data_IF_795191470451
#
_entry.id   IF_795191470451
#
_cell.length_a   1.000
_cell.length_b   1.000
_cell.length_c   1.000
_cell.angle_alpha   90.00
_cell.angle_beta   90.00
_cell.angle_gamma   90.00
#
_symmetry.space_group_name_H-M   'P 1'
#
loop_
_entity.id
_entity.type
_entity.pdbx_description
1 polymer ?
#
# COMPACT_ATOMS: atom_id res chain seq x y z
N UNK A 1 9.04 9.30 -33.92
CA UNK A 1 9.84 9.32 -32.39
C UNK A 1 9.05 8.17 -31.71
N UNK A 2 7.55 8.75 -31.20
CA UNK A 2 6.85 8.47 -30.11
C UNK A 2 6.34 7.05 -30.29
N UNK A 3 6.63 6.18 -31.58
CA UNK A 3 6.29 4.71 -31.43
C UNK A 3 7.73 3.66 -30.56
N UNK A 4 8.89 4.77 -30.43
CA UNK A 4 9.91 4.15 -29.92
C UNK A 4 10.22 4.28 -28.39
N UNK A 5 9.17 5.40 -27.94
CA UNK A 5 9.02 5.77 -26.24
C UNK A 5 7.73 4.45 -25.66
N UNK A 6 7.05 4.38 -26.84
CA UNK A 6 5.91 3.31 -26.01
C UNK A 6 6.82 1.81 -25.99
N UNK A 7 7.47 2.09 -27.03
CA UNK A 7 8.28 0.36 -26.60
C UNK A 7 9.35 0.24 -26.08
N UNK A 8 10.14 1.46 -25.88
CA UNK A 8 10.89 1.82 -24.74
C UNK A 8 10.26 0.95 -23.35
N UNK A 9 9.08 2.06 -23.29
CA UNK A 9 8.69 1.67 -21.60
C UNK A 9 8.16 0.24 -21.11
N UNK A 10 7.74 -0.49 -22.41
CA UNK A 10 7.45 -1.87 -22.75
C UNK A 10 8.61 -2.78 -22.07
N UNK A 11 9.96 -2.44 -22.94
CA UNK A 11 11.18 -2.88 -22.71
C UNK A 11 11.64 -2.54 -21.35
N UNK A 12 11.67 -1.22 -20.34
CA UNK A 12 12.18 -1.07 -19.28
C UNK A 12 11.60 -1.56 -18.04
N UNK A 13 10.05 -1.80 -18.34
CA UNK A 13 8.94 -1.83 -17.43
C UNK A 13 9.26 -3.73 -16.22
N UNK A 14 9.70 -4.17 -17.58
CA UNK A 14 10.17 -5.56 -16.72
C UNK A 14 11.63 -5.61 -16.11
N UNK A 15 12.63 -4.81 -15.73
CA UNK A 15 13.90 -4.52 -15.03
C UNK A 15 13.42 -3.56 -13.86
N UNK A 16 12.40 -2.53 -14.11
CA UNK A 16 12.19 -1.80 -13.32
C UNK A 16 11.56 -2.41 -12.07
N UNK A 17 10.99 -3.64 -12.32
CA UNK A 17 9.73 -5.05 -11.98
C UNK A 17 10.81 -5.59 -11.20
N UNK A 18 11.83 -5.92 -11.22
CA UNK A 18 12.56 -6.92 -10.97
C UNK A 18 14.29 -6.03 -9.99
N UNK A 19 14.33 -4.86 -10.24
CA UNK A 19 15.74 -3.92 -9.69
C UNK A 19 14.86 -2.99 -9.07
N UNK A 20 15.44 -2.28 -7.55
CA UNK A 20 15.05 -1.42 -6.81
C UNK A 20 16.03 0.07 -7.43
N UNK A 21 15.50 0.92 -7.54
CA UNK A 21 16.25 2.06 -8.18
C UNK A 21 16.03 2.75 -7.22
N UNK A 22 16.99 3.85 -6.91
CA UNK A 22 17.00 5.00 -6.29
C UNK A 22 16.19 6.19 -6.42
N UNK A 23 15.71 6.55 -5.59
CA UNK A 23 14.80 8.07 -5.99
C UNK A 23 15.35 9.07 -7.23
N UNK A 24 16.51 9.42 -7.29
CA UNK A 24 17.04 9.97 -8.30
C UNK A 24 16.53 9.67 -9.88
N UNK A 25 16.84 8.25 -9.95
CA UNK A 25 16.65 7.82 -10.95
C UNK A 25 14.99 7.76 -11.33
N UNK A 26 14.18 7.34 -10.30
CA UNK A 26 12.88 7.29 -10.24
C UNK A 26 12.05 8.70 -11.19
N UNK A 27 12.91 9.65 -10.24
CA UNK A 27 12.18 10.76 -10.63
C UNK A 27 12.74 11.20 -11.96
N UNK A 28 14.11 11.17 -12.55
CA UNK A 28 14.45 11.36 -13.43
C UNK A 28 13.34 10.50 -14.72
N UNK A 29 13.34 8.99 -14.54
CA UNK A 29 12.07 8.17 -14.78
C UNK A 29 10.83 9.02 -15.51
N UNK A 30 10.47 9.06 -14.15
CA UNK A 30 9.30 9.98 -14.39
C UNK A 30 9.09 11.39 -15.39
N UNK A 31 9.91 12.09 -14.76
CA UNK A 31 10.22 13.20 -15.52
C UNK A 31 10.12 13.24 -17.16
N UNK A 32 10.86 12.40 -17.57
CA UNK A 32 11.30 12.37 -18.83
C UNK A 32 10.88 11.51 -20.18
N UNK A 33 10.30 10.38 -19.32
CA UNK A 33 9.21 9.43 -19.83
C UNK A 33 8.08 9.14 -19.49
N UNK A 34 7.63 9.04 -18.23
CA UNK A 34 5.97 8.57 -18.26
C UNK A 34 5.47 9.81 -17.98
N UNK A 35 5.81 11.32 -17.57
CA UNK A 35 5.22 12.56 -17.56
C UNK A 35 4.63 12.93 -18.98
N UNK A 36 5.73 13.14 -19.85
CA UNK A 36 5.28 13.52 -21.17
C UNK A 36 4.15 12.47 -21.73
N UNK A 37 3.87 11.22 -21.69
CA UNK A 37 3.36 9.90 -22.23
C UNK A 37 2.33 10.26 -21.30
N UNK A 38 1.38 10.54 -20.42
CA UNK A 38 0.63 11.00 -19.47
C UNK A 38 0.05 12.34 -20.03
N UNK A 39 0.69 12.86 -20.47
CA UNK A 39 0.24 14.90 -20.76
C UNK A 39 -0.08 14.35 -21.98
N UNK A 40 0.29 13.36 -23.21
CA UNK A 40 0.19 13.59 -24.35
C UNK A 40 -0.70 12.39 -24.83
N UNK A 41 -1.50 11.52 -24.13
CA UNK A 41 -2.51 10.52 -23.77
C UNK A 41 -2.22 9.37 -24.55
N UNK A 42 -0.62 9.14 -24.90
CA UNK A 42 0.43 8.16 -25.76
C UNK A 42 0.34 7.39 -24.44
N UNK A 43 -0.18 7.22 -23.77
CA UNK A 43 0.20 6.05 -22.58
C UNK A 43 -0.71 4.38 -22.41
N UNK A 44 0.20 4.26 -22.76
CA UNK A 44 -0.41 2.42 -23.29
C UNK A 44 -0.99 1.83 -21.26
N UNK A 45 -2.40 1.34 -21.21
CA UNK A 45 -2.88 1.24 -20.27
C UNK A 45 -2.32 -0.27 -19.57
N UNK A 46 -2.21 -1.07 -20.78
CA UNK A 46 -1.26 -2.31 -20.57
C UNK A 46 0.03 -1.84 -19.54
N UNK A 47 0.97 -0.51 -19.77
CA UNK A 47 1.86 -0.32 -18.55
C UNK A 47 1.49 0.49 -17.42
N UNK A 48 0.54 0.41 -16.94
CA UNK A 48 -0.02 1.44 -16.26
C UNK A 48 0.16 0.74 -14.78
N UNK A 49 -0.32 -0.60 -14.26
CA UNK A 49 0.25 -1.41 -13.23
C UNK A 49 1.35 -1.43 -12.58
N UNK A 50 2.36 -1.80 -14.02
CA UNK A 50 3.67 -1.78 -13.74
C UNK A 50 4.65 -0.47 -13.34
N UNK A 51 3.97 0.50 -13.32
CA UNK A 51 4.73 1.89 -13.31
C UNK A 51 3.80 2.36 -11.70
N UNK A 52 2.47 1.91 -11.50
CA UNK A 52 2.15 1.86 -10.31
C UNK A 52 3.43 0.98 -9.07
N UNK A 53 3.59 -0.07 -9.44
CA UNK A 53 4.38 -1.21 -9.04
C UNK A 53 6.09 -0.58 -9.15
N UNK A 54 6.77 0.20 -9.81
CA UNK A 54 7.77 0.46 -9.72
C UNK A 54 7.77 2.14 -8.62
N UNK A 55 6.85 2.37 -8.92
CA UNK A 55 7.07 4.07 -8.45
C UNK A 55 6.54 3.88 -6.55
N UNK A 56 6.31 2.94 -6.35
CA UNK A 56 5.25 2.56 -5.28
C UNK A 56 6.91 2.12 -4.15
N UNK A 57 8.04 1.41 -4.64
CA UNK A 57 9.05 1.39 -4.01
C UNK A 57 9.51 2.21 -3.20
N UNK A 58 9.27 3.71 -3.40
CA UNK A 58 10.06 4.76 -3.05
C UNK A 58 9.11 5.61 -2.49
N UNK A 59 9.05 5.81 -1.13
CA UNK A 59 8.12 6.76 -0.58
C UNK A 59 8.35 8.06 -0.70
N UNK A 60 9.53 8.77 -1.54
CA UNK A 60 10.05 9.95 -2.23
C UNK A 60 8.85 10.10 -3.47
N UNK A 61 8.55 8.97 -4.11
CA UNK A 61 7.79 8.91 -5.37
C UNK A 61 6.08 9.16 -4.99
N UNK A 62 5.73 8.89 -3.76
CA UNK A 62 4.21 9.03 -3.72
C UNK A 62 3.63 9.95 -4.36
N UNK A 63 4.06 11.08 -4.85
CA UNK A 63 3.19 11.84 -5.15
C UNK A 63 2.84 11.43 -7.00
N UNK A 64 4.57 11.02 -7.33
CA UNK A 64 3.85 10.23 -9.30
C UNK A 64 3.00 9.09 -8.95
N UNK A 65 2.90 8.13 -7.62
CA UNK A 65 1.50 7.51 -7.80
C UNK A 65 0.23 7.92 -7.29
N UNK A 66 0.01 8.86 -6.70
CA UNK A 66 -0.89 9.98 -6.86
C UNK A 66 -1.28 10.54 -8.09
N UNK A 67 -0.40 10.79 -8.83
CA UNK A 67 -0.27 11.07 -10.25
C UNK A 67 -0.99 10.07 -11.10
N UNK A 68 -0.79 9.11 -10.98
CA UNK A 68 -0.74 7.69 -12.09
C UNK A 68 -2.63 7.58 -11.40
N UNK A 69 -2.82 7.66 -10.38
CA UNK A 69 -4.45 7.20 -9.90
C UNK A 69 -5.10 8.35 -10.31
N UNK A 70 -4.69 9.37 -10.58
CA UNK A 70 -5.67 10.35 -10.92
C UNK A 70 -5.74 10.40 -12.49
N UNK A 71 -4.57 9.88 -13.05
CA UNK A 71 -4.84 9.24 -14.91
C UNK A 71 -5.71 8.67 -14.93
N UNK A 72 -5.12 7.64 -14.33
CA UNK A 72 -6.38 6.25 -14.06
C UNK A 72 -7.83 6.32 -14.19
N UNK A 73 -8.01 7.15 -13.11
CA UNK A 73 -9.43 7.42 -12.68
C UNK A 73 -10.25 8.42 -14.07
N UNK A 74 -9.19 9.47 -14.47
CA UNK A 74 -10.11 9.91 -15.77
C UNK A 74 -10.06 9.11 -16.81
N UNK A 75 -9.37 8.27 -17.42
CA UNK A 75 -8.99 7.59 -18.63
C UNK A 75 -9.86 6.32 -18.61
N UNK A 76 -10.21 5.88 -16.95
CA UNK A 76 -11.29 4.58 -17.22
C UNK A 76 -12.75 5.70 -17.31
N UNK A 77 -12.96 6.93 -16.76
CA UNK A 77 -14.54 8.15 -17.11
C UNK A 77 -14.49 8.11 -18.43
N UNK A 78 -13.48 8.34 -18.99
CA UNK A 78 -13.10 8.98 -20.58
C UNK A 78 -13.38 7.48 -21.71
N UNK A 79 -13.21 6.16 -20.83
CA UNK A 79 -13.56 4.64 -21.62
C UNK A 79 -12.14 4.46 -22.18
N UNK A 80 -11.18 4.73 -21.82
CA UNK A 80 -9.76 4.66 -22.60
C UNK A 80 -9.50 3.20 -22.17
N UNK A 81 -9.51 3.48 -20.94
CA UNK A 81 -9.54 1.98 -20.00
C UNK A 81 -10.03 0.87 -19.44
N UNK A 82 -10.20 -0.44 -20.38
CA UNK A 82 -11.30 -1.13 -19.37
C UNK A 82 -10.60 -2.03 -18.26
N UNK A 83 -10.84 -1.77 -16.88
CA UNK A 83 -10.78 -3.12 -16.00
C UNK A 83 -11.03 -4.26 -16.18
N UNK A 84 -11.60 -4.76 -17.07
CA UNK A 84 -12.01 -6.01 -17.05
C UNK A 84 -11.28 -7.16 -17.99
N UNK A 85 -10.13 -6.18 -18.36
CA UNK A 85 -9.41 -7.68 -19.27
C UNK A 85 -8.22 -8.32 -18.50
N UNK A 86 -7.97 -7.16 -17.34
CA UNK A 86 -7.33 -7.89 -15.86
C UNK A 86 -7.43 -7.43 -15.02
N UNK A 87 -8.54 -8.11 -14.28
CA UNK A 87 -8.79 -7.77 -13.13
C UNK A 87 -7.90 -8.13 -12.11
N UNK A 88 -7.49 -8.65 -12.29
CA UNK A 88 -5.97 -9.08 -11.20
C UNK A 88 -4.90 -8.03 -10.85
N UNK A 89 -4.58 -7.33 -12.07
CA UNK A 89 -3.48 -6.68 -11.85
C UNK A 89 -3.92 -5.12 -11.38
N UNK A 90 -5.13 -5.28 -11.58
CA UNK A 90 -6.01 -3.75 -11.18
C UNK A 90 -6.04 -3.75 -9.45
N UNK A 91 -6.70 -5.32 -9.18
CA UNK A 91 -7.07 -5.07 -7.94
C UNK A 91 -5.19 -5.03 -6.83
N UNK A 92 -4.36 -5.60 -7.67
CA UNK A 92 -3.22 -5.38 -7.20
C UNK A 92 -2.64 -3.42 -7.10
N UNK A 93 -2.81 -3.13 -8.14
CA UNK A 93 -2.74 -1.57 -8.32
C UNK A 93 -3.81 -0.82 -7.05
N UNK A 94 -5.14 -1.47 -6.88
CA UNK A 94 -5.83 -0.57 -5.90
C UNK A 94 -5.53 -1.05 -4.60
N UNK A 95 -4.63 -1.95 -4.44
CA UNK A 95 -4.08 -2.74 -3.21
C UNK A 95 -2.54 -1.36 -2.66
N UNK A 96 -2.05 -0.94 -3.70
CA UNK A 96 -0.79 -0.39 -3.44
C UNK A 96 -1.55 1.31 -3.09
N UNK A 97 -3.04 1.59 -4.08
CA UNK A 97 -3.51 2.91 -3.54
C UNK A 97 -3.92 2.67 -1.91
N UNK A 98 -4.73 2.05 -1.81
CA UNK A 98 -5.18 1.78 -0.71
C UNK A 98 -4.08 1.80 1.12
N UNK A 99 -2.76 1.63 0.74
CA UNK A 99 -2.27 1.76 2.05
C UNK A 99 -2.28 3.24 2.65
N UNK A 100 -2.86 2.79 3.60
CA UNK A 100 -3.15 4.59 4.68
C UNK A 100 -1.87 5.73 4.17
N UNK A 101 -0.69 5.35 4.26
CA UNK A 101 0.50 6.17 4.41
C UNK A 101 0.48 7.16 3.24
N UNK A 102 0.21 6.50 2.13
CA UNK A 102 -0.13 7.35 0.64
C UNK A 102 -0.97 8.54 0.47
N UNK A 103 -2.28 8.10 0.56
CA UNK A 103 -2.99 9.21 1.02
C UNK A 103 -3.60 9.51 -0.36
N UNK A 104 -3.67 8.39 -0.51
CA UNK A 104 -4.51 8.52 -1.97
C UNK A 104 -5.78 8.36 -2.17
N UNK A 105 -6.87 8.49 -2.83
CA UNK A 105 -8.47 8.02 -2.94
C UNK A 105 -8.48 7.48 -4.06
N UNK A 106 -8.49 5.99 -3.82
CA UNK A 106 -8.93 5.19 -4.53
C UNK A 106 -10.17 4.02 -4.79
N UNK A 107 -10.73 5.34 -3.86
CA UNK A 107 -12.37 4.52 -3.76
C UNK A 107 -13.19 4.97 -5.24
N UNK A 108 -12.79 6.08 -6.58
CA UNK A 108 -13.25 5.76 -7.54
C UNK A 108 -12.95 4.72 -8.68
N UNK A 109 -11.52 4.48 -8.43
CA UNK A 109 -10.98 3.25 -8.88
C UNK A 109 -11.55 1.99 -8.45
N UNK A 110 -11.98 1.68 -6.82
CA UNK A 110 -12.73 0.10 -6.59
C UNK A 110 -14.10 0.37 -7.22
N UNK A 111 -15.19 1.25 -7.34
CA UNK A 111 -16.40 1.87 -7.70
C UNK A 111 -16.55 1.13 -9.17
N UNK A 112 -15.09 1.58 -10.09
CA UNK A 112 -15.25 0.92 -11.41
C UNK A 112 -14.83 -0.21 -11.49
N UNK A 113 -14.11 -1.07 -10.77
CA UNK A 113 -14.03 -2.36 -10.53
C UNK A 113 -15.04 -3.29 -10.03
N UNK A 114 -15.86 -3.00 -9.02
CA UNK A 114 -16.63 -3.76 -8.60
C UNK A 114 -17.95 -3.29 -8.21
N UNK A 115 -18.57 -2.14 -8.91
CA UNK A 115 -19.93 -2.00 -8.83
C UNK A 115 -20.35 -1.80 -10.21
N UNK A 116 -21.65 -1.76 -10.95
CA UNK A 116 -22.21 -1.74 -12.35
C UNK A 116 -22.43 -0.35 -11.87
N UNK A 117 -21.28 0.92 -12.00
CA UNK A 117 -21.42 1.85 -12.34
C UNK A 117 -21.77 2.10 -13.74
N UNK A 118 -23.04 2.14 -14.49
CA UNK A 118 -23.18 2.94 -15.46
C UNK A 118 -23.11 4.40 -14.98
N UNK A 119 -22.10 5.12 -15.09
CA UNK A 119 -21.75 6.43 -15.49
C UNK A 119 -21.57 6.60 -16.99
N UNK A 120 -22.89 6.29 -17.37
CA UNK A 120 -23.34 6.99 -18.77
C UNK A 120 -24.06 8.48 -18.39
N UNK A 121 -23.32 9.33 -18.96
CA UNK A 121 -24.07 10.55 -18.65
C UNK A 121 -25.31 9.84 -19.27
N UNK A 122 -26.61 10.28 -18.84
CA UNK A 122 -28.11 10.21 -19.65
C UNK A 122 -28.37 11.09 -20.44
N UNK A 123 -27.42 10.99 -21.53
CA UNK A 123 -27.61 11.49 -23.04
C UNK A 123 -29.60 11.06 -22.89
N UNK A 124 -30.75 12.17 -23.03
CA UNK A 124 -32.16 12.08 -22.85
C UNK A 124 -31.94 11.95 -24.75
N UNK A 125 -32.50 11.38 -25.04
CA UNK A 125 -32.66 11.23 -26.67
C UNK A 125 -33.00 9.58 -27.05
N UNK A 126 -34.23 9.28 -26.83
CA UNK A 126 -34.94 8.13 -27.82
C UNK A 126 -34.63 7.00 -28.28
N UNK A 127 -35.58 5.98 -27.92
CA UNK A 127 -35.46 4.66 -28.31
C UNK A 127 -35.19 4.74 -29.79
N UNK A 128 -34.33 3.92 -30.22
CA UNK A 128 -34.01 3.41 -31.51
C UNK A 128 -33.79 1.81 -30.90
N UNK A 129 -34.00 0.97 -31.88
CA UNK A 129 -33.53 -0.76 -31.82
C UNK A 129 -32.11 -1.15 -32.03
N UNK A 130 -31.52 -1.88 -31.73
CA UNK A 130 -30.52 -2.70 -32.21
C UNK A 130 -30.54 -3.23 -33.45
N UNK A 131 -29.65 -2.58 -34.08
CA UNK A 131 -29.21 -3.79 -35.56
C UNK A 131 -28.11 -3.49 -35.87
N UNK A 132 -27.79 -4.97 -35.64
CA UNK A 132 -25.76 -5.55 -35.99
C UNK A 132 -25.42 -4.80 -37.07
N UNK A 133 -24.08 -4.24 -37.20
CA UNK A 133 -23.58 -4.38 -39.09
C UNK A 133 -21.93 -3.78 -38.42
N UNK A 134 -21.73 -5.24 -38.96
CA UNK A 134 -20.14 -5.17 -39.52
C UNK A 134 -18.88 -4.10 -39.45
N UNK A 135 -17.68 -4.35 -39.41
CA UNK A 135 -17.04 -3.12 -39.32
C UNK A 135 -16.66 -2.68 -40.79
N UNK A 136 -16.97 -1.55 -40.92
CA UNK A 136 -16.45 -1.31 -42.46
C UNK A 136 -14.95 0.24 -42.36
N UNK A 137 -14.09 -0.20 -42.60
CA UNK A 137 -12.93 0.52 -42.75
C UNK A 137 -13.14 2.24 -43.39
N UNK A 138 -13.66 3.31 -43.03
CA UNK A 138 -13.80 4.34 -42.82
C UNK A 138 -12.12 5.61 -42.26
N UNK A 139 -11.47 6.23 -43.38
CA UNK A 139 -10.27 6.64 -43.06
C UNK A 139 -10.68 8.38 -42.68
N UNK A 140 -10.24 8.14 -41.52
CA UNK A 140 -10.26 9.47 -40.58
C UNK A 140 -9.35 10.62 -40.95
N UNK A 141 -10.41 11.73 -41.59
CA UNK A 141 -9.40 13.26 -41.74
C UNK A 141 -8.74 13.51 -40.34
N UNK A 142 -7.91 13.98 -40.91
CA UNK A 142 -6.77 14.35 -39.75
C UNK A 142 -7.29 16.23 -39.03
N UNK A 143 -7.42 16.28 -37.94
CA UNK A 143 -7.23 17.78 -37.71
C UNK A 143 -6.44 18.27 -36.82
N UNK A 144 -5.10 19.19 -37.47
CA UNK A 144 -4.33 19.64 -36.74
C UNK A 144 -4.64 20.57 -35.13
N UNK A 145 -3.84 20.54 -34.53
CA UNK A 145 -3.70 21.16 -33.43
C UNK A 145 -4.72 21.44 -31.93
N UNK A 146 -4.47 20.59 -31.24
CA UNK A 146 -4.99 20.74 -30.17
C UNK A 146 -3.69 21.40 -28.91
N UNK A 147 -3.69 22.74 -28.95
CA UNK A 147 -2.87 23.32 -27.96
C UNK A 147 -4.23 23.41 -27.00
N UNK A 148 -3.55 22.55 -25.93
CA UNK A 148 -4.13 23.27 -24.33
C UNK A 148 -4.05 24.54 -24.12
N UNK A 149 -4.86 25.42 -24.61
CA UNK A 149 -5.64 26.62 -23.65
C UNK A 149 -5.56 27.33 -22.46
N UNK A 150 -4.72 27.09 -21.51
CA UNK A 150 -4.52 27.23 -20.03
C UNK A 150 -5.04 29.18 -20.42
N UNK A 151 -5.95 29.77 -19.63
CA UNK A 151 -6.19 30.59 -19.87
C UNK A 151 -6.93 31.59 -20.93
N UNK A 152 -8.93 31.70 -20.82
CA UNK A 152 -9.35 32.68 -20.40
C UNK A 152 -10.53 32.36 -20.07
N UNK A 153 -10.73 32.67 -18.65
CA UNK A 153 -11.75 32.65 -17.52
C UNK A 153 -11.92 33.93 -16.50
N UNK A 154 -12.07 35.07 -17.70
CA UNK A 154 -12.27 36.24 -17.32
C UNK A 154 -12.68 37.31 -18.59
N UNK A 155 -13.73 38.09 -18.54
CA UNK A 155 -14.48 38.45 -19.48
C UNK A 155 -15.32 38.09 -20.10
N UNK A 156 -16.79 37.65 -20.26
CA UNK A 156 -17.78 37.89 -21.31
C UNK A 156 -19.18 37.55 -20.15
N UNK A 157 -19.75 38.71 -19.11
CA UNK A 157 -20.93 38.74 -18.78
C UNK A 157 -21.21 40.32 -18.68
N UNK A 158 -21.71 40.37 -19.93
CA UNK A 158 -22.76 41.94 -20.40
C UNK A 158 -23.50 40.94 -21.38
N UNK A 159 -24.79 39.98 -20.93
CA UNK A 159 -26.00 40.65 -20.63
C UNK A 159 -27.15 39.37 -20.91
N UNK A 160 -27.80 39.99 -19.77
CA UNK A 160 -29.47 38.99 -19.64
C UNK A 160 -30.19 38.01 -19.59
N UNK A 161 -30.35 38.00 -17.93
CA UNK A 161 -31.64 37.26 -17.26
C UNK A 161 -31.75 35.82 -17.49
N UNK A 162 -31.95 35.29 -16.10
CA UNK A 162 -32.73 34.11 -15.79
C UNK A 162 -32.83 32.84 -15.64
N UNK A 163 -32.81 32.64 -14.50
CA UNK A 163 -32.70 31.78 -13.06
C UNK A 163 -31.12 30.52 -12.66
N UNK A 164 -30.89 31.29 -11.72
CA UNK A 164 -30.63 30.32 -10.68
C UNK A 164 -29.59 28.39 -11.07
N UNK A 165 -28.42 28.70 -11.52
CA UNK A 165 -27.67 27.74 -11.51
C UNK A 165 -26.78 27.82 -10.63
N UNK A 166 -26.62 27.27 -9.62
CA UNK A 166 -25.52 26.61 -8.61
C UNK A 166 -24.20 26.29 -9.39
N UNK A 167 -23.43 27.11 -8.77
CA UNK A 167 -22.09 26.33 -9.81
C UNK A 167 -22.04 25.10 -9.33
N UNK A 168 -21.41 23.84 -9.70
CA UNK A 168 -20.99 22.80 -9.67
C UNK A 168 -19.61 22.75 -9.45
N UNK A 169 -18.58 22.74 -8.24
CA UNK A 169 -17.86 22.70 -8.04
C UNK A 169 -17.57 20.69 -7.85
N UNK A 170 -16.97 19.82 -8.61
CA UNK A 170 -17.30 18.39 -8.48
C UNK A 170 -16.15 17.82 -7.35
N UNK A 171 -16.11 18.17 -6.39
CA UNK A 171 -15.62 17.74 -5.16
C UNK A 171 -16.66 16.22 -5.42
N UNK A 172 -16.26 15.06 -6.08
CA UNK A 172 -16.95 14.15 -6.08
C UNK A 172 -17.46 13.30 -4.83
N UNK A 173 -18.58 13.87 -4.20
CA UNK A 173 -19.26 13.19 -3.22
C UNK A 173 -19.60 11.89 -3.57
N UNK A 174 -18.01 10.64 -3.36
CA UNK A 174 -18.64 9.69 -3.58
C UNK A 174 -19.61 8.75 -2.53
N UNK A 175 -20.57 8.59 -2.80
CA UNK A 175 -21.64 7.97 -1.83
C UNK A 175 -20.95 6.83 -1.43
N UNK A 176 -21.31 5.93 -0.06
CA UNK A 176 -20.68 4.70 0.07
C UNK A 176 -21.05 3.89 -0.76
N UNK A 177 -20.13 2.98 -1.11
CA UNK A 177 -20.46 1.34 -1.68
C UNK A 177 -21.59 0.85 -1.14
N UNK A 178 -22.57 0.13 -1.85
CA UNK A 178 -23.67 -0.45 -1.24
C UNK A 178 -23.26 -2.32 -1.32
N UNK A 179 -23.42 -3.09 -0.49
CA UNK A 179 -23.13 -4.64 -1.03
C UNK A 179 -24.56 -5.01 -1.99
N UNK A 180 -25.59 -4.76 -2.31
CA UNK A 180 -26.13 -5.30 -3.51
C UNK A 180 -25.56 -4.32 -4.84
N UNK A 181 -24.77 -3.30 -5.31
CA UNK A 181 -24.53 -2.58 -6.25
C UNK A 181 -23.23 -3.51 -6.87
N UNK A 182 -22.47 -4.65 -5.80
CA UNK A 182 -21.73 -4.86 -6.32
C UNK A 182 -21.91 -6.34 -7.11
N UNK A 183 -20.82 -6.44 -8.20
CA UNK A 183 -20.33 -7.32 -9.59
C UNK A 183 -20.28 -8.85 -8.61
N UNK A 184 -20.94 -9.75 -8.42
CA UNK A 184 -20.49 -10.69 -7.77
C UNK A 184 -20.00 -11.72 -8.79
N UNK A 185 -20.03 -11.47 -10.24
CA UNK A 185 -18.83 -11.88 -10.90
C UNK A 185 -17.67 -12.21 -11.03
N UNK A 186 -17.82 -10.87 -10.84
CA UNK A 186 -15.95 -10.18 -10.27
C UNK A 186 -15.18 -10.72 -9.29
N UNK A 187 -16.50 -10.63 -8.39
CA UNK A 187 -15.67 -11.31 -7.18
C UNK A 187 -15.38 -12.84 -7.26
N UNK A 188 -16.08 -13.31 -8.03
CA UNK A 188 -16.60 -14.74 -8.12
C UNK A 188 -15.33 -15.14 -9.11
N UNK A 189 -14.99 -14.96 -9.86
CA UNK A 189 -13.85 -14.44 -10.62
C UNK A 189 -12.10 -14.77 -9.98
N UNK A 190 -12.43 -14.33 -9.31
CA UNK A 190 -10.99 -13.39 -8.66
C UNK A 190 -10.18 -15.51 -7.60
N UNK A 191 -8.93 -15.41 -7.99
CA UNK A 191 -8.02 -16.23 -7.26
C UNK A 191 -8.07 -15.91 -6.20
N UNK A 192 -8.04 -17.12 -4.73
CA UNK A 192 -7.40 -16.81 -3.24
C UNK A 192 -7.00 -15.35 -2.90
N UNK A 193 -5.70 -15.42 -3.18
CA UNK A 193 -4.65 -14.54 -2.90
C UNK A 193 -5.64 -12.86 -3.33
N UNK A 194 -6.19 -12.64 -4.66
CA UNK A 194 -6.96 -11.71 -5.29
C UNK A 194 -8.03 -10.93 -3.81
N UNK A 195 -9.14 -12.29 -4.27
CA UNK A 195 -9.98 -12.08 -3.57
C UNK A 195 -9.67 -11.44 -1.60
N UNK A 196 -9.01 -12.03 -1.27
CA UNK A 196 -8.64 -11.78 0.39
C UNK A 196 -8.39 -10.11 0.03
N UNK A 197 -7.44 -10.04 -0.72
CA UNK A 197 -6.54 -8.47 -0.75
C UNK A 197 -8.09 -7.97 -1.08
N UNK A 198 -8.54 -7.79 -2.29
CA UNK A 198 -9.89 -7.06 -2.57
C UNK A 198 -10.68 -6.80 -1.43
N UNK A 199 -11.07 -8.23 -0.71
CA UNK A 199 -12.17 -7.69 0.50
C UNK A 199 -11.40 -6.67 1.82
N UNK A 200 -9.95 -6.78 1.87
CA UNK A 200 -9.22 -5.87 2.98
C UNK A 200 -9.15 -5.00 2.40
N UNK A 201 -9.51 -4.53 0.85
CA UNK A 201 -9.32 -2.83 0.70
C UNK A 201 -10.87 -2.61 0.72
N UNK A 202 -12.02 -3.40 0.26
CA UNK A 202 -13.53 -3.15 0.59
C UNK A 202 -13.77 -2.97 2.18
N UNK A 203 -13.08 -3.82 2.87
CA UNK A 203 -13.08 -3.21 4.46
C UNK A 203 -12.47 -1.86 5.04
N UNK A 204 -11.86 -1.24 4.01
CA UNK A 204 -11.29 -0.16 4.44
C UNK A 204 -12.46 1.31 4.15
N UNK A 205 -13.31 0.60 3.39
CA UNK A 205 -14.26 2.15 2.58
C UNK A 205 -15.46 1.90 3.38
N UNK A 206 -16.35 2.64 3.57
CA UNK A 206 -17.73 2.95 4.01
C UNK A 206 -18.31 2.60 3.03
N UNK A 207 -18.89 1.39 3.84
CA UNK A 207 -19.95 0.56 3.12
C UNK A 207 -21.52 0.74 4.31
N UNK A 208 -22.45 0.18 3.43
CA UNK A 208 -23.91 0.89 3.75
C UNK A 208 -24.16 -0.13 5.20
N UNK A 209 -24.75 0.51 6.55
CA UNK A 209 -24.31 0.06 7.72
C UNK A 209 -24.90 -1.55 7.98
N UNK A 210 -26.19 -1.71 7.29
CA UNK A 210 -26.79 -3.06 7.36
C UNK A 210 -26.31 -4.12 6.78
N UNK A 211 -26.28 -5.03 7.52
CA UNK A 211 -25.81 -6.85 6.96
C UNK A 211 -26.64 -7.03 6.01
N UNK A 212 -26.30 -7.32 4.83
CA UNK A 212 -26.65 -8.03 3.62
C UNK A 212 -26.54 -9.34 3.65
N UNK A 213 -27.95 -10.23 3.69
CA UNK A 213 -28.13 -11.36 3.92
C UNK A 213 -27.62 -12.39 2.48
N UNK A 214 -28.14 -10.86 1.73
CA UNK A 214 -27.09 -11.89 0.27
C UNK A 214 -25.91 -11.83 0.23
N UNK A 215 -24.79 -10.97 0.35
CA UNK A 215 -23.89 -10.68 0.32
C UNK A 215 -23.19 -11.45 1.78
N UNK A 216 -23.68 -11.54 2.43
CA UNK A 216 -23.11 -12.81 3.36
C UNK A 216 -23.22 -14.11 2.95
N UNK A 217 -24.72 -14.50 2.74
CA UNK A 217 -24.90 -15.72 1.86
C UNK A 217 -23.32 -16.28 0.86
N UNK A 218 -23.29 -14.81 0.05
CA UNK A 218 -22.10 -15.12 -1.26
C UNK A 218 -20.47 -15.59 -0.47
N UNK A 219 -20.39 -14.54 0.62
CA UNK A 219 -18.95 -14.44 1.08
C UNK A 219 -18.82 -15.96 1.56
N UNK A 220 -20.16 -16.04 2.34
CA UNK A 220 -20.02 -17.83 3.47
C UNK A 220 -19.45 -18.71 2.38
N UNK A 221 -20.21 -19.05 1.29
CA UNK A 221 -20.19 -19.90 0.52
C UNK A 221 -18.64 -19.98 -0.59
N UNK A 222 -18.11 -18.79 -0.75
CA UNK A 222 -16.94 -18.16 -1.65
C UNK A 222 -15.98 -18.31 -0.69
N UNK A 223 -15.82 -18.61 0.88
CA UNK A 223 -15.02 -18.53 2.03
C UNK A 223 -14.60 -19.93 1.80
N UNK A 224 -15.76 -20.82 1.92
CA UNK A 224 -15.83 -22.31 2.04
C UNK A 224 -15.00 -22.73 0.87
N UNK A 225 -15.37 -22.56 -0.10
CA UNK A 225 -15.14 -23.15 -1.14
C UNK A 225 -13.60 -22.95 -1.32
N UNK A 226 -13.17 -21.68 -1.18
CA UNK A 226 -11.49 -21.18 -1.21
C UNK A 226 -10.69 -21.42 -0.04
N UNK A 227 -11.55 -21.52 1.12
CA UNK A 227 -10.35 -22.13 2.64
C UNK A 227 -9.29 -22.90 2.41
N UNK A 228 -9.52 -24.13 1.73
CA UNK A 228 -8.57 -24.86 1.28
C UNK A 228 -6.88 -24.33 0.87
N UNK A 229 -7.69 -23.53 0.04
CA UNK A 229 -6.01 -23.15 -1.30
C UNK A 229 -5.70 -22.04 -0.50
N UNK A 230 -6.25 -21.10 0.62
CA UNK A 230 -5.55 -20.01 0.91
C UNK A 230 -4.06 -20.44 1.84
N UNK A 231 -3.22 -19.49 1.58
CA UNK A 231 -2.19 -19.51 2.41
C UNK A 231 -2.29 -19.07 4.18
N UNK A 232 -1.51 -19.15 4.65
CA UNK A 232 -1.52 -18.38 5.65
C UNK A 232 -1.48 -16.82 5.91
N UNK A 233 -1.35 -16.27 4.77
CA UNK A 233 -0.92 -15.04 4.37
C UNK A 233 -2.73 -14.52 3.75
N UNK A 234 -3.44 -15.10 3.00
CA UNK A 234 -4.49 -14.85 2.66
C UNK A 234 -5.54 -14.77 4.03
N UNK A 235 -5.40 -16.19 4.56
CA UNK A 235 -6.16 -16.21 5.86
C UNK A 235 -6.23 -15.64 6.66
N UNK A 236 -5.01 -14.91 7.55
CA UNK A 236 -4.81 -13.71 8.01
C UNK A 236 -5.68 -12.39 7.26
N UNK A 237 -5.06 -12.27 6.34
CA UNK A 237 -6.22 -10.98 5.06
C UNK A 237 -7.60 -11.26 5.33
N UNK A 238 -8.02 -12.58 5.50
CA UNK A 238 -9.51 -12.70 5.50
C UNK A 238 -10.39 -12.07 6.46
N UNK A 239 -9.56 -12.88 7.59
CA UNK A 239 -9.51 -12.92 8.86
C UNK A 239 -10.09 -10.89 9.59
N UNK A 240 -8.90 -10.44 9.09
CA UNK A 240 -8.47 -9.06 9.36
C UNK A 240 -10.01 -8.12 8.71
N UNK A 241 -10.48 -8.60 7.05
CA UNK A 241 -10.98 -7.67 6.21
C UNK A 241 -12.68 -8.10 6.81
N UNK A 242 -12.85 -9.24 7.65
CA UNK A 242 -14.32 -10.04 7.50
C UNK A 242 -14.73 -9.27 9.30
N UNK A 243 -13.64 -9.00 10.38
CA UNK A 243 -13.45 -8.24 11.58
C UNK A 243 -13.72 -7.32 11.20
N UNK A 244 -14.00 -6.30 9.99
CA UNK A 244 -13.89 -4.23 10.28
C UNK A 244 -15.09 -4.57 8.70
N UNK A 245 -15.45 -5.73 8.03
CA UNK A 245 -16.62 -5.68 7.43
C UNK A 245 -18.10 -5.31 8.24
N UNK A 246 -18.89 -4.04 8.03
CA UNK A 246 -19.97 -3.91 9.05
C UNK A 246 -20.98 -5.09 8.12
N UNK A 247 -21.57 -4.67 7.06
CA UNK A 247 -22.16 -5.36 5.94
C UNK A 247 -22.31 -7.19 5.84
N UNK A 248 -21.39 -7.67 6.55
CA UNK A 248 -21.25 -9.20 6.79
C UNK A 248 -21.07 -9.75 8.45
N UNK A 249 -22.89 -10.66 8.22
CA UNK A 249 -22.58 -11.34 9.63
C UNK A 249 -21.25 -11.88 10.50
N UNK A 250 -20.82 -11.07 11.31
CA UNK A 250 -19.75 -11.93 12.08
C UNK A 250 -19.58 -13.41 12.74
N UNK A 251 -20.70 -14.20 12.36
CA UNK A 251 -20.81 -15.54 12.40
C UNK A 251 -19.29 -16.63 11.98
N UNK A 252 -19.84 -15.73 10.62
CA UNK A 252 -18.70 -16.29 9.39
C UNK A 252 -17.22 -16.68 10.10
N UNK A 253 -16.88 -15.35 11.37
CA UNK A 253 -15.02 -15.41 11.71
C UNK A 253 -15.62 -16.98 12.63
N UNK A 254 -16.48 -17.28 13.66
CA UNK A 254 -16.68 -18.07 14.45
C UNK A 254 -16.71 -19.69 13.55
N UNK A 255 -17.54 -19.31 12.49
CA UNK A 255 -18.05 -20.77 11.98
C UNK A 255 -16.67 -21.47 10.94
N UNK A 256 -16.38 -20.67 10.41
CA UNK A 256 -15.34 -20.82 9.13
C UNK A 256 -14.00 -20.67 9.70
N UNK A 257 -13.81 -19.15 9.68
CA UNK A 257 -12.19 -19.02 9.95
C UNK A 257 -11.29 -18.94 11.20
N UNK A 258 -12.12 -19.33 12.14
CA UNK A 258 -11.56 -19.54 13.65
C UNK A 258 -11.45 -21.19 13.50
N UNK A 259 -12.01 -22.15 12.95
CA UNK A 259 -11.59 -23.40 12.97
C UNK A 259 -10.03 -23.85 12.28
N UNK A 260 -10.41 -22.98 10.85
CA UNK A 260 -9.23 -23.18 10.02
C UNK A 260 -7.74 -22.54 10.74
N UNK A 261 -7.98 -21.41 11.51
CA UNK A 261 -6.94 -20.78 12.22
C UNK A 261 -6.32 -21.32 13.54
N UNK A 262 -6.98 -22.09 13.71
CA UNK A 262 -6.65 -23.12 15.01
C UNK A 262 -5.99 -24.81 14.29
N UNK A 263 -6.53 -25.28 13.19
CA UNK A 263 -5.68 -25.94 12.51
C UNK A 263 -4.45 -25.71 12.18
N UNK A 264 -4.29 -24.38 11.38
CA UNK A 264 -2.83 -24.48 11.57
C UNK A 264 -1.76 -23.62 12.43
N UNK A 265 -2.86 -23.08 13.77
CA UNK A 265 -2.18 -22.21 14.54
C UNK A 265 -0.70 -22.42 14.78
N UNK A 266 -0.27 -23.41 14.50
CA UNK A 266 1.54 -23.52 14.97
C UNK A 266 2.64 -22.84 13.91
N UNK A 267 1.79 -23.04 12.84
CA UNK A 267 2.78 -22.58 11.34
C UNK A 267 2.57 -21.08 10.85
N UNK A 268 1.68 -20.37 11.92
CA UNK A 268 2.01 -19.17 11.45
C UNK A 268 3.27 -18.17 12.37
N UNK A 269 3.72 -17.13 11.94
CA UNK A 269 4.44 -16.27 11.80
C UNK A 269 4.15 -15.46 13.14
N UNK A 270 5.60 -14.35 13.75
CA UNK A 270 4.98 -13.60 14.93
C UNK A 270 3.84 -12.59 14.51
N UNK A 271 3.85 -12.03 13.16
CA UNK A 271 3.32 -10.90 12.75
C UNK A 271 1.53 -11.61 12.37
N UNK A 272 1.75 -12.74 11.56
CA UNK A 272 0.56 -13.56 11.88
C UNK A 272 -0.28 -13.72 12.68
N UNK A 273 0.25 -14.08 13.78
CA UNK A 273 0.08 -14.67 15.73
C UNK A 273 -0.69 -13.04 15.78
N UNK A 274 -0.11 -12.34 15.53
CA UNK A 274 -0.44 -10.82 16.21
C UNK A 274 -1.71 -10.53 15.88
N UNK A 275 -1.71 -10.22 14.32
CA UNK A 275 -2.80 -10.03 13.00
C UNK A 275 -4.38 -10.80 13.54
N UNK A 276 -3.72 -12.00 13.62
CA UNK A 276 -4.97 -12.96 13.80
C UNK A 276 -5.75 -13.00 15.08
N UNK A 277 -4.40 -12.43 16.57
CA UNK A 277 -5.07 -12.24 17.66
C UNK A 277 -5.67 -10.95 17.93
N UNK A 278 -5.09 -9.88 17.08
CA UNK A 278 -5.78 -8.69 17.09
C UNK A 278 -7.06 -8.64 16.41
N UNK A 279 -7.74 -9.36 15.22
CA UNK A 279 -8.98 -9.43 15.24
C UNK A 279 -9.80 -10.18 15.43
N UNK A 280 -9.20 -11.30 16.12
CA UNK A 280 -10.69 -12.54 16.48
C UNK A 280 -10.51 -12.35 17.51
N UNK A 281 -9.93 -12.29 18.91
CA UNK A 281 -10.00 -11.93 20.24
C UNK A 281 -10.68 -11.76 21.19
N UNK A 282 -11.76 -10.39 20.62
CA UNK A 282 -12.83 -10.26 21.11
C UNK A 282 -13.64 -10.64 20.92
N UNK A 283 -13.85 -11.42 20.00
CA UNK A 283 -15.07 -12.75 19.64
C UNK A 283 -14.85 -13.89 20.64
N UNK A 284 -13.60 -14.10 21.35
CA UNK A 284 -13.48 -15.69 21.93
C UNK A 284 -13.51 -15.15 23.65
N UNK A 285 -14.96 -15.81 23.79
CA UNK A 285 -15.24 -16.14 25.40
C UNK A 285 -14.08 -17.10 26.11
N UNK A 286 -13.18 -18.48 25.71
CA UNK A 286 -13.00 -18.97 25.66
C UNK A 286 -11.43 -18.71 25.88
N UNK A 287 -10.48 -18.47 27.37
CA UNK A 287 -9.77 -18.06 28.19
C UNK A 287 -8.13 -18.88 27.56
N UNK A 288 -8.82 -19.83 27.07
CA UNK A 288 -7.92 -20.89 27.12
C UNK A 288 -7.26 -20.64 25.56
N UNK A 289 -7.68 -20.25 24.76
CA UNK A 289 -7.76 -19.87 22.94
C UNK A 289 -6.71 -18.62 23.26
N UNK A 290 -6.81 -17.59 23.98
CA UNK A 290 -6.80 -16.46 24.15
C UNK A 290 -4.31 -17.23 24.62
N UNK A 291 -4.73 -17.32 25.61
CA UNK A 291 -3.45 -17.99 26.34
C UNK A 291 -2.86 -19.04 25.33
N UNK A 292 -3.49 -19.67 24.40
CA UNK A 292 -2.56 -20.99 23.16
C UNK A 292 -1.87 -19.63 22.44
N UNK A 293 -2.39 -18.37 21.80
CA UNK A 293 -2.15 -17.54 21.03
C UNK A 293 -0.85 -16.60 21.82
N UNK A 294 -0.77 -16.87 22.97
CA UNK A 294 -0.03 -16.06 23.77
C UNK A 294 1.68 -16.53 24.19
N UNK A 295 1.09 -18.18 24.47
CA UNK A 295 1.96 -18.99 24.67
C UNK A 295 2.32 -19.45 23.20
N UNK A 296 1.89 -19.27 22.26
CA UNK A 296 2.67 -19.55 20.87
C UNK A 296 4.14 -18.21 20.25
N UNK A 297 2.56 -17.09 19.94
CA UNK A 297 3.68 -15.45 20.41
C UNK A 297 4.96 -15.62 21.06
N UNK A 298 5.37 -15.87 22.73
CA UNK A 298 6.21 -16.10 23.34
C UNK A 298 7.13 -16.82 22.65
N UNK A 299 6.66 -17.70 22.29
CA UNK A 299 7.82 -19.26 22.22
C UNK A 299 8.56 -18.60 21.18
N UNK A 300 7.91 -18.14 20.27
CA UNK A 300 9.10 -17.48 18.60
C UNK A 300 9.80 -15.97 19.36
N UNK A 301 9.13 -15.48 20.55
CA UNK A 301 9.88 -14.57 20.76
C UNK A 301 11.28 -14.93 21.29
N UNK A 302 11.12 -15.76 22.55
CA UNK A 302 12.13 -16.59 23.40
C UNK A 302 12.97 -16.92 22.03
N UNK A 303 12.67 -17.83 20.79
CA UNK A 303 13.18 -18.01 19.36
C UNK A 303 14.56 -16.73 19.22
N UNK A 304 13.68 -15.29 18.77
CA UNK A 304 14.41 -14.86 18.41
C UNK A 304 15.54 -13.88 19.73
N UNK A 305 15.10 -14.54 20.95
CA UNK A 305 15.98 -13.82 21.86
C UNK A 305 17.99 -15.16 21.76
N UNK A 306 17.28 -15.82 22.20
CA UNK A 306 17.79 -17.12 21.17
C UNK A 306 18.92 -16.88 20.32
N UNK A 307 17.92 -16.96 19.30
CA UNK A 307 18.96 -16.15 18.26
C UNK A 307 19.92 -15.12 18.14
N UNK A 308 19.39 -13.95 18.87
CA UNK A 308 20.53 -12.75 18.97
C UNK A 308 21.69 -13.04 20.13
N UNK A 309 21.66 -13.83 21.03
CA UNK A 309 22.72 -14.30 22.25
C UNK A 309 23.61 -15.28 21.51
N UNK A 310 23.02 -16.01 20.47
CA UNK A 310 23.42 -16.93 19.81
C UNK A 310 24.52 -16.39 18.34
N UNK A 311 24.16 -15.47 17.98
CA UNK A 311 24.66 -14.92 16.77
C UNK A 311 25.08 -13.27 17.35
N UNK A 312 26.11 -13.55 18.38
CA UNK A 312 27.06 -12.34 18.72
C UNK A 312 26.60 -11.20 18.70
N UNK A 313 24.96 -11.41 19.37
CA UNK A 313 23.89 -9.51 19.70
C UNK A 313 23.75 -9.04 17.99
N UNK A 314 23.33 -9.57 17.55
CA UNK A 314 23.12 -9.00 16.20
C UNK A 314 21.89 -8.70 16.31
N UNK A 315 21.60 -7.12 16.11
CA UNK A 315 20.57 -6.22 16.50
C UNK A 315 18.98 -6.63 15.21
N UNK A 316 19.36 -7.27 14.19
CA UNK A 316 18.52 -7.29 13.60
C UNK A 316 17.57 -8.57 13.34
N UNK A 317 18.23 -9.90 14.73
CA UNK A 317 16.87 -10.58 15.08
C UNK A 317 16.41 -9.76 16.43
N UNK A 318 16.39 -8.88 17.17
CA UNK A 318 15.61 -8.33 17.86
C UNK A 318 14.59 -7.26 17.46
N UNK A 319 15.33 -6.34 16.11
CA UNK A 319 14.76 -5.57 15.41
C UNK A 319 13.76 -6.02 14.40
N UNK A 320 14.24 -6.70 13.96
CA UNK A 320 13.31 -7.38 12.85
C UNK A 320 13.54 -9.08 12.70
N UNK A 321 12.24 -9.71 11.74
CA UNK A 321 11.38 -10.85 11.51
C UNK A 321 12.93 -11.17 9.99
N UNK A 322 12.95 -12.79 10.05
CA UNK A 322 13.03 -13.21 8.74
C UNK A 322 13.03 -12.16 7.72
N UNK A 323 11.69 -11.76 7.56
CA UNK A 323 11.03 -11.43 6.09
C UNK A 323 11.00 -10.00 6.49
N UNK A 324 11.97 -9.65 7.03
CA UNK A 324 12.18 -7.96 7.69
C UNK A 324 11.04 -7.31 7.93
N UNK A 325 9.98 -7.93 8.50
CA UNK A 325 8.96 -6.99 9.17
C UNK A 325 9.81 -6.77 10.60
N UNK A 326 8.96 -5.40 10.97
CA UNK A 326 9.67 -4.81 12.32
C UNK A 326 9.02 -5.14 13.54
N UNK A 327 10.16 -5.92 14.43
CA UNK A 327 9.54 -6.74 15.19
C UNK A 327 9.21 -5.69 16.40
N UNK A 328 9.56 -4.09 16.31
CA UNK A 328 9.42 -3.28 17.45
C UNK A 328 7.83 -2.49 17.17
N UNK A 329 7.25 -2.84 16.16
CA UNK A 329 6.04 -2.35 15.75
C UNK A 329 5.03 -3.42 16.27
N UNK A 330 5.44 -5.00 16.06
CA UNK A 330 4.72 -5.91 16.34
C UNK A 330 4.54 -6.69 17.44
N UNK A 331 5.72 -6.56 18.24
CA UNK A 331 5.25 -6.65 19.77
C UNK A 331 4.60 -5.72 20.50
N UNK A 332 4.41 -4.23 20.38
CA UNK A 332 3.70 -3.54 21.20
C UNK A 332 2.33 -3.97 20.66
N UNK A 333 1.80 -4.14 19.44
CA UNK A 333 0.51 -4.46 18.71
C UNK A 333 -0.10 -5.34 19.11
N UNK A 334 0.58 -6.66 19.76
CA UNK A 334 0.67 -7.99 20.21
C UNK A 334 0.01 -7.76 21.66
N UNK A 335 0.99 -7.30 22.18
CA UNK A 335 0.78 -6.95 23.64
C UNK A 335 -0.66 -6.25 24.18
N UNK A 336 -0.85 -4.75 23.70
CA UNK A 336 -1.89 -3.89 23.27
C UNK A 336 -2.98 -4.65 23.16
N UNK A 337 -3.02 -5.48 21.90
CA UNK A 337 -4.42 -6.39 21.61
C UNK A 337 -4.67 -7.46 22.60
N UNK A 338 -3.56 -8.07 23.49
CA UNK A 338 -3.63 -8.67 24.99
C UNK A 338 -4.74 -8.08 25.95
N UNK A 339 -3.50 -7.23 26.33
CA UNK A 339 -4.29 -6.11 27.20
C UNK A 339 -5.72 -5.97 27.43
N UNK A 340 -6.18 -5.40 26.47
CA UNK A 340 -7.55 -5.19 25.63
C UNK A 340 -8.41 -5.83 25.95
N UNK A 341 -7.59 -7.17 25.49
CA UNK A 341 -8.76 -8.14 26.14
C UNK A 341 -8.77 -9.31 26.60
N UNK A 342 -7.94 -9.41 27.63
CA UNK A 342 -7.68 -10.22 28.82
C UNK A 342 -7.34 -8.87 30.10
N UNK A 343 -8.01 -9.72 30.96
CA UNK A 343 -7.67 -8.85 32.41
C UNK A 343 -7.00 -9.79 33.47
N UNK A 344 -6.14 -10.50 32.90
CA UNK A 344 -4.82 -11.63 33.38
C UNK A 344 -3.68 -11.16 33.63
N UNK A 345 -3.07 -11.56 34.14
CA UNK A 345 -1.20 -11.43 34.02
C UNK A 345 -0.91 -11.87 32.74
N UNK A 346 -0.23 -11.50 31.64
CA UNK A 346 0.42 -11.91 30.27
C UNK A 346 1.01 -13.21 30.77
N UNK A 347 0.95 -13.88 30.63
CA UNK A 347 2.49 -15.10 30.13
C UNK A 347 3.51 -14.57 29.68
N UNK A 348 4.42 -15.18 30.73
CA UNK A 348 6.09 -14.58 30.55
C UNK A 348 6.50 -13.06 30.03
N UNK A 349 5.61 -12.66 30.49
CA UNK A 349 5.67 -10.74 30.90
C UNK A 349 7.50 -11.07 31.06
N UNK A 350 8.26 -11.70 31.85
CA UNK A 350 9.55 -11.54 32.09
C UNK A 350 10.31 -11.97 30.77
N UNK A 351 9.72 -12.59 29.88
CA UNK A 351 10.51 -12.76 28.58
C UNK A 351 10.10 -11.69 28.17
N UNK A 352 8.52 -10.92 28.05
CA UNK A 352 8.58 -10.16 27.05
C UNK A 352 9.33 -8.31 27.25
N UNK A 353 9.02 -8.44 28.59
CA UNK A 353 9.80 -7.10 28.90
C UNK A 353 11.00 -6.40 28.48
N UNK A 354 12.02 -8.47 28.20
CA UNK A 354 13.74 -8.27 28.25
C UNK A 354 13.48 -7.69 27.01
N UNK A 355 12.58 -8.91 26.00
CA UNK A 355 12.97 -8.47 24.57
C UNK A 355 12.55 -6.67 24.42
N UNK A 356 11.40 -6.01 24.91
CA UNK A 356 11.06 -4.96 24.69
C UNK A 356 12.38 -3.82 24.90
N UNK A 357 13.07 -3.89 26.06
CA UNK A 357 14.07 -4.01 26.72
C UNK A 357 15.39 -3.45 25.86
N UNK A 358 15.34 -4.62 25.16
CA UNK A 358 16.55 -4.82 24.27
C UNK A 358 16.35 -3.94 22.82
N UNK A 359 15.19 -3.97 22.41
CA UNK A 359 14.32 -3.08 20.99
C UNK A 359 14.67 -1.25 21.56
N UNK A 360 14.41 -1.01 23.04
CA UNK A 360 14.72 0.23 23.57
C UNK A 360 15.67 0.29 23.74
N UNK A 361 16.95 -0.17 24.03
CA UNK A 361 18.46 -0.01 24.23
C UNK A 361 19.17 -0.11 22.71
N UNK A 362 18.70 -0.72 21.95
CA UNK A 362 18.93 -0.33 20.62
C UNK A 362 18.85 0.65 19.99
N UNK A 363 17.80 0.85 19.88
CA UNK A 363 17.18 2.26 19.02
C UNK A 363 17.63 3.54 20.06
N UNK A 364 17.85 3.53 21.41
CA UNK A 364 18.61 4.68 22.30
C UNK A 364 20.01 4.96 21.82
N UNK A 365 21.18 3.60 21.45
CA UNK A 365 22.40 3.95 20.91
C UNK A 365 22.51 4.12 19.53
N UNK A 366 21.49 3.96 18.70
CA UNK A 366 21.06 4.31 17.29
C UNK A 366 20.73 5.87 16.73
N UNK A 367 20.11 6.59 17.95
CA UNK A 367 19.56 7.65 18.04
C UNK A 367 20.72 9.03 18.67
N UNK A 368 21.34 7.87 19.69
CA UNK A 368 22.94 8.69 20.44
C UNK A 368 24.14 9.03 19.21
N UNK A 369 23.85 8.09 18.33
CA UNK A 369 25.05 7.56 17.39
C UNK A 369 24.53 8.62 16.05
N UNK A 370 23.19 9.19 15.98
CA UNK A 370 22.89 9.90 15.02
C UNK A 370 23.04 11.61 15.41
N UNK A 371 22.88 11.33 16.47
CA UNK A 371 22.82 12.81 16.98
C UNK A 371 24.13 13.71 17.47
N UNK A 372 25.25 12.07 17.30
CA UNK A 372 26.57 12.60 17.26
C UNK A 372 27.30 12.63 16.38
N UNK A 373 26.34 12.08 14.74
CA UNK A 373 26.82 12.47 13.76
C UNK A 373 26.40 14.03 13.34
N UNK A 374 25.55 14.07 13.19
CA UNK A 374 24.97 15.69 13.30
C UNK A 374 25.59 16.38 13.81
N UNK A 375 25.81 16.41 14.90
CA UNK A 375 27.15 17.14 15.74
C UNK A 375 28.58 17.26 15.17
N UNK A 376 28.51 16.13 14.38
CA UNK A 376 30.47 16.03 14.25
C UNK A 376 30.43 17.27 12.42
N UNK A 377 28.85 16.61 12.50
CA UNK A 377 28.93 17.68 10.72
C UNK A 377 28.92 19.25 10.57
N UNK A 378 28.16 19.37 12.09
CA UNK A 378 27.91 20.85 12.30
C UNK A 378 29.24 21.41 12.91
N UNK A 379 30.02 20.49 13.75
CA UNK A 379 31.65 21.34 13.26
C UNK A 379 31.97 21.58 12.31
N UNK A 380 32.10 20.96 11.64
CA UNK A 380 32.89 21.14 10.01
C UNK A 380 32.22 22.37 9.39
N UNK A 381 30.58 22.41 9.63
CA UNK A 381 30.43 23.57 8.80
C UNK A 381 30.87 25.34 9.73
N UNK A 382 31.10 25.81 10.66
CA UNK A 382 31.43 26.34 11.31
C UNK A 382 33.30 26.78 10.85
N UNK A 383 33.87 26.04 10.32
CA UNK A 383 35.15 25.66 10.72
C UNK A 383 35.60 26.00 9.13
N UNK A 384 34.98 26.27 8.68
CA UNK A 384 35.42 26.44 6.70
C UNK A 384 35.22 28.56 6.07
N UNK A 385 35.22 29.13 7.30
CA UNK A 385 35.80 30.60 6.96
C UNK A 385 36.29 31.13 7.97
N UNK A 386 37.84 30.80 7.63
CA UNK A 386 39.13 31.56 7.98
C UNK A 386 40.36 31.47 7.79
N UNK A 387 40.77 31.82 6.37
CA UNK A 387 41.82 32.77 5.69
C UNK A 387 42.92 31.24 4.79
N UNK A 388 43.06 31.11 3.86
CA UNK A 388 44.04 31.14 2.92
C UNK A 388 45.16 32.34 3.34
N UNK A 389 46.24 31.44 3.68
CA UNK A 389 47.80 31.85 3.23
C UNK A 389 49.23 31.41 3.50
N UNK A 390 50.06 31.15 2.22
CA UNK A 390 50.81 29.89 1.74
C UNK A 390 51.92 29.67 3.13
N UNK A 391 52.31 28.85 3.07
CA UNK A 391 53.69 28.32 3.09
C UNK A 391 53.86 26.59 3.29
N UNK A 392 54.07 25.90 2.15
CA UNK A 392 54.83 24.38 2.27
C UNK A 392 56.31 24.03 3.17
N UNK A 393 57.23 23.08 2.42
CA UNK A 393 56.42 21.86 2.83
C UNK A 393 57.93 20.96 4.30
N UNK A 394 57.21 19.82 4.59
CA UNK A 394 57.57 18.99 5.40
C UNK A 394 57.57 17.43 5.56
N UNK A 395 57.88 16.72 5.66
CA UNK A 395 57.85 15.35 5.29
C UNK A 395 57.42 15.24 6.94
N UNK A 396 56.73 14.16 7.15
CA UNK A 396 56.64 13.04 7.82
C UNK A 396 55.71 11.99 7.72
N UNK A 397 56.21 11.10 7.35
CA UNK A 397 55.05 9.83 7.39
C UNK A 397 54.65 9.41 8.83
N UNK A 398 53.63 8.71 9.29
CA UNK A 398 52.91 8.05 9.30
C UNK A 398 51.62 7.84 10.21
N UNK A 399 50.57 6.86 9.63
CA UNK A 399 49.44 6.34 10.22
C UNK A 399 48.37 7.46 10.03
N UNK A 400 47.64 7.21 8.52
CA UNK A 400 46.42 6.48 8.35
C UNK A 400 45.84 6.16 6.94
N UNK A 401 46.07 4.94 6.60
CA UNK A 401 45.20 4.12 5.41
C UNK A 401 44.32 3.41 5.67
N UNK A 402 43.17 3.39 5.12
CA UNK A 402 41.76 2.77 5.09
C UNK A 402 40.82 3.99 5.42
N UNK A 403 40.79 4.79 4.58
CA UNK A 403 39.25 5.83 4.58
C UNK A 403 39.20 6.57 3.28
N UNK A 404 38.88 5.68 2.13
CA UNK A 404 38.52 6.21 0.70
C UNK A 404 38.23 4.91 -0.01
N UNK A 405 37.12 4.55 0.26
CA UNK A 405 35.99 3.48 -1.29
C UNK A 405 35.22 3.08 -0.24
N UNK A 406 34.17 3.37 0.00
CA UNK A 406 33.05 2.37 -0.53
C UNK A 406 31.70 3.48 -0.14
N UNK A 407 31.30 3.72 -1.80
CA UNK A 407 29.75 4.03 -1.98
C UNK A 407 28.94 3.05 -1.30
N UNK A 408 28.69 3.69 0.03
CA UNK A 408 27.52 3.06 0.57
C UNK A 408 25.91 3.88 0.30
N UNK A 409 25.39 3.31 -0.75
CA UNK A 409 24.18 3.37 -0.85
C UNK A 409 23.46 3.14 0.78
N UNK A 410 22.91 4.14 1.28
CA UNK A 410 22.12 4.31 2.64
C UNK A 410 21.04 3.11 2.24
N UNK A 411 21.07 1.87 3.03
CA UNK A 411 20.16 0.84 2.67
C UNK A 411 18.74 1.44 3.08
N UNK A 412 17.57 1.04 2.50
CA UNK A 412 16.41 1.63 3.03
C UNK A 412 15.58 1.71 4.43
N UNK A 413 16.31 0.61 4.98
CA UNK A 413 16.29 0.37 6.39
C UNK A 413 16.27 1.18 6.93
N UNK A 414 17.06 2.76 7.06
CA UNK A 414 17.05 4.07 7.75
C UNK A 414 15.49 4.59 8.19
N UNK A 415 14.66 4.74 6.88
CA UNK A 415 13.88 5.45 6.76
C UNK A 415 12.79 4.56 7.86
N UNK A 416 12.62 3.71 7.71
CA UNK A 416 11.21 2.99 8.71
C UNK A 416 11.78 3.37 10.45
N UNK A 417 13.15 3.29 10.54
CA UNK A 417 13.51 3.03 11.71
C UNK A 417 13.51 4.48 12.48
N UNK A 418 13.61 5.63 11.57
CA UNK A 418 13.12 6.86 11.99
C UNK A 418 11.48 7.28 11.75
N UNK A 419 10.89 6.55 11.02
CA UNK A 419 9.68 6.81 11.77
C UNK A 419 8.82 6.18 12.75
N UNK A 420 9.28 5.10 12.69
CA UNK A 420 9.17 3.96 14.19
C UNK A 420 9.25 4.98 15.29
N UNK A 421 10.58 5.58 15.20
CA UNK A 421 10.92 6.19 16.60
C UNK A 421 10.80 7.51 16.40
N UNK A 422 10.24 8.04 15.61
CA UNK A 422 9.16 9.89 15.40
C UNK A 422 7.59 9.26 15.82
N UNK A 423 7.07 7.75 15.63
CA UNK A 423 5.47 7.43 16.09
C UNK A 423 5.89 7.11 17.75
N UNK A 424 7.13 6.67 18.64
CA UNK A 424 7.16 6.33 19.90
C UNK A 424 7.52 7.25 20.84
N UNK A 425 8.05 8.58 20.14
CA UNK A 425 8.29 9.86 21.04
C UNK A 425 7.25 10.51 20.49
#
# INVERSE_FOLDING_TARGET
>A
QETNTSALLKKIIPYTKNTFLGSCHLKYFYSHVVEPLLKEGNMDPECLPNLVHTFKRNEECNYVVKKLNDYITCAIRERKISLQNDVNNWVSVIQVFSAKWRGINFVPLLRHLLVNDSFAPSSGGDTHHAQVSEPRNVEAPIPSDIQIQQRQLDQRQLDQSGLNQHQHDPRQVCHPISSRDLRYATLESLPPRTFCILLNVLSKVKMHNVPDPTFTSFLREKTSQMLPYMNNIDLVQLAEALSQLICVDKKILSTLIEPEVFKRVTSFDVLQLSMIFHSLSRYWKDLKKKQLFCVLFMRKIKKYLALYSLHNQEEKYILRTRNKNTLIEIAPMFFLAYVKNTHYMFPHYFCFSKFVLLQFSILSKWLHRSQKRRSLFEGNYQRGMLNQQMEGPSLNKYHNQQLADSGGSHPPCLRHTNQTLSNLL
#
